data_IF_757220850170
#
_entry.id   IF_757220850170
#
_cell.length_a   1.000
_cell.length_b   1.000
_cell.length_c   1.000
_cell.angle_alpha   90.00
_cell.angle_beta   90.00
_cell.angle_gamma   90.00
#
_symmetry.space_group_name_H-M   'P 1'
#
loop_
_entity.id
_entity.type
_entity.pdbx_description
1 polymer ?
#
# COMPACT_ATOMS: atom_id res chain seq x y z
N UNK A 1 -16.94 5.77 -1.04
CA UNK A 1 -16.15 4.68 -0.18
C UNK A 1 -15.47 4.55 -1.33
N UNK A 2 -13.60 4.43 -0.15
CA UNK A 2 -13.12 3.58 -1.16
C UNK A 2 -12.28 2.37 -0.25
N UNK A 3 -12.53 1.54 -0.71
CA UNK A 3 -11.87 0.09 0.06
C UNK A 3 -10.53 -0.05 -0.81
N UNK A 4 -9.65 -0.90 0.22
CA UNK A 4 -8.32 -0.76 0.16
C UNK A 4 -8.56 -2.64 0.19
N UNK A 5 -7.82 -2.89 -0.65
CA UNK A 5 -7.69 -4.33 -0.97
C UNK A 5 -6.09 -4.91 -0.62
N UNK A 6 -5.47 -6.03 -0.61
CA UNK A 6 -4.39 -6.77 -0.35
C UNK A 6 -4.35 -8.42 -0.81
N UNK A 7 -4.04 -8.17 -1.93
CA UNK A 7 -3.91 -9.94 -2.42
C UNK A 7 -5.37 -10.31 -2.25
N UNK A 8 -6.41 -9.38 -2.97
CA UNK A 8 -7.95 -9.94 -3.05
C UNK A 8 -8.44 -10.19 -1.90
N UNK A 9 -8.23 -9.49 -0.63
CA UNK A 9 -8.91 -9.38 0.60
C UNK A 9 -8.89 -7.94 0.97
N UNK A 10 -10.02 -7.75 1.36
CA UNK A 10 -10.42 -6.31 2.23
C UNK A 10 -10.13 -6.25 3.34
N UNK A 11 -8.71 -5.05 3.54
CA UNK A 11 -8.17 -4.99 4.66
C UNK A 11 -8.97 -3.71 5.12
N UNK A 12 -9.18 -3.21 4.75
CA UNK A 12 -9.91 -1.54 4.99
C UNK A 12 -10.86 -0.82 4.22
N UNK A 13 -11.88 0.11 4.92
CA UNK A 13 -12.82 0.70 3.87
C UNK A 13 -13.13 1.80 5.23
N UNK A 14 -13.16 3.05 4.01
CA UNK A 14 -13.63 4.62 4.34
C UNK A 14 -14.70 5.00 3.38
N UNK A 15 -15.65 5.91 4.40
CA UNK A 15 -16.58 6.48 3.40
C UNK A 15 -15.97 7.91 3.17
N UNK A 16 -16.40 8.15 1.55
CA UNK A 16 -15.24 9.25 1.13
C UNK A 16 -16.84 10.60 1.08
N UNK A 17 -16.59 11.65 1.35
CA UNK A 17 -17.06 13.22 0.88
C UNK A 17 -16.46 13.46 -0.69
N UNK A 18 -17.49 14.46 -1.20
CA UNK A 18 -16.74 14.68 -2.58
C UNK A 18 -15.55 15.65 -2.40
N UNK A 19 -14.86 15.79 -2.77
CA UNK A 19 -13.09 16.24 -3.11
C UNK A 19 -11.97 15.12 -2.86
N UNK A 20 -11.20 16.08 -2.66
CA UNK A 20 -9.69 15.02 -2.14
C UNK A 20 -9.24 14.80 -0.93
N UNK A 21 -9.37 13.43 -0.49
CA UNK A 21 -9.43 12.87 0.41
C UNK A 21 -8.26 12.10 0.55
N UNK A 22 -7.57 12.41 1.89
CA UNK A 22 -6.88 11.34 2.40
C UNK A 22 -7.31 10.02 2.65
N UNK A 23 -6.38 8.89 2.73
CA UNK A 23 -6.30 7.24 3.26
C UNK A 23 -5.70 7.39 4.60
N UNK A 24 -6.85 7.20 5.46
CA UNK A 24 -6.10 6.70 6.84
C UNK A 24 -5.68 5.54 6.81
N UNK A 25 -3.82 5.21 6.44
CA UNK A 25 -2.85 4.31 6.72
C UNK A 25 -2.66 4.01 7.76
N UNK A 26 -2.67 4.55 9.33
CA UNK A 26 -2.29 4.28 10.14
C UNK A 26 -2.60 2.87 10.56
N UNK A 27 -3.99 2.29 10.37
CA UNK A 27 -4.79 1.17 10.71
C UNK A 27 -4.54 -0.08 9.64
N UNK A 28 -3.60 0.04 8.47
CA UNK A 28 -3.25 -0.80 7.54
C UNK A 28 -2.13 -1.42 8.19
N UNK A 29 -1.83 -3.37 8.08
CA UNK A 29 -0.96 -3.45 8.58
C UNK A 29 0.70 -2.74 8.54
N UNK A 30 1.56 -3.53 9.64
CA UNK A 30 2.82 -3.24 9.00
C UNK A 30 3.64 -3.93 8.12
N UNK A 31 4.40 -3.35 7.18
CA UNK A 31 5.08 -4.46 5.83
C UNK A 31 5.48 -3.27 5.07
N UNK A 32 5.73 -3.83 3.46
CA UNK A 32 5.82 -3.45 2.31
C UNK A 32 5.17 -4.60 1.64
N UNK A 33 4.26 -3.90 0.91
CA UNK A 33 2.95 -4.37 0.30
C UNK A 33 2.38 -3.75 -0.57
N UNK A 34 1.47 -3.91 -1.73
CA UNK A 34 0.97 -3.55 -2.89
C UNK A 34 -0.38 -3.52 -2.47
N UNK A 35 -1.76 -2.30 -2.39
CA UNK A 35 -2.89 -2.21 -2.28
C UNK A 35 -3.44 -1.98 -3.56
N UNK A 36 -4.82 -2.37 -3.78
CA UNK A 36 -5.75 -1.93 -4.67
C UNK A 36 -6.89 -1.32 -3.99
N UNK A 37 -6.80 -0.06 -4.40
CA UNK A 37 -8.02 0.87 -4.08
C UNK A 37 -8.74 1.30 -4.57
N UNK A 38 -10.13 0.85 -4.54
CA UNK A 38 -10.97 0.73 -5.29
C UNK A 38 -12.44 2.02 -4.35
N UNK A 39 -12.59 2.84 -5.44
CA UNK A 39 -13.31 3.89 -5.19
C UNK A 39 -15.05 3.34 -5.79
N UNK A 40 -15.20 3.26 -4.79
CA UNK A 40 -17.11 3.12 -5.48
C UNK A 40 -17.70 4.56 -5.33
N UNK A 41 -18.83 4.85 -6.12
CA UNK A 41 -19.95 5.29 -5.94
C UNK A 41 -21.16 4.39 -6.24
N UNK A 42 -22.03 5.37 -5.46
CA UNK A 42 -23.59 3.78 -5.50
C UNK A 42 -23.28 2.31 -6.42
N UNK A 43 -22.09 1.99 -5.55
CA UNK A 43 -22.17 0.59 -5.13
C UNK A 43 -21.24 -0.16 -6.58
N UNK A 44 -21.02 1.04 -7.43
CA UNK A 44 -20.02 0.80 -8.60
C UNK A 44 -18.69 1.22 -8.25
N UNK A 45 -17.49 0.15 -8.72
CA UNK A 45 -16.51 0.79 -8.97
C UNK A 45 -16.38 2.24 -10.29
N UNK A 46 -15.86 3.09 -9.80
CA UNK A 46 -15.91 4.34 -10.30
C UNK A 46 -14.07 4.49 -11.09
N UNK A 47 -13.64 4.44 -9.53
CA UNK A 47 -11.93 4.27 -9.92
C UNK A 47 -11.14 3.41 -9.12
N UNK A 48 -10.05 2.78 -9.94
CA UNK A 48 -9.49 1.78 -9.23
C UNK A 48 -7.83 2.36 -9.18
N UNK A 49 -6.69 2.27 -7.98
CA UNK A 49 -5.80 2.82 -8.15
C UNK A 49 -4.33 2.10 -7.57
N UNK A 50 -3.56 1.50 -7.92
CA UNK A 50 -2.87 0.46 -7.59
C UNK A 50 -1.17 1.68 -6.29
N UNK A 51 -1.01 1.15 -5.07
CA UNK A 51 -0.30 1.99 -4.49
C UNK A 51 0.74 1.12 -3.51
N UNK A 52 1.82 1.40 -3.17
CA UNK A 52 2.61 0.43 -2.23
C UNK A 52 2.18 0.96 -0.83
N UNK A 53 2.28 0.25 -0.06
CA UNK A 53 2.35 0.47 1.68
C UNK A 53 3.95 0.03 1.98
N UNK A 54 4.60 1.57 2.50
CA UNK A 54 5.94 1.21 3.46
C UNK A 54 5.96 1.52 4.32
N UNK A 55 5.51 0.32 5.13
CA UNK A 55 5.33 0.57 6.94
C UNK A 55 6.26 -0.83 7.68
N UNK A 56 7.78 -0.50 7.42
CA UNK A 56 8.43 -1.45 7.92
C UNK A 56 8.53 -1.78 9.13
N UNK A 57 8.70 -2.66 9.88
CA UNK A 57 8.24 -3.37 11.10
C UNK A 57 8.98 -2.42 12.40
N UNK A 58 10.24 -2.26 12.07
CA UNK A 58 10.76 -1.43 12.98
C UNK A 58 10.43 0.28 13.60
N UNK A 59 9.31 0.50 13.16
CA UNK A 59 9.47 1.93 13.01
C UNK A 59 8.92 2.65 14.31
N UNK A 60 8.16 1.43 15.07
CA UNK A 60 7.58 2.21 16.19
C UNK A 60 8.39 2.03 17.49
N UNK A 61 10.25 2.13 17.70
CA UNK A 61 10.74 1.55 18.38
C UNK A 61 11.15 3.37 18.96
N UNK A 62 10.53 4.12 19.79
CA UNK A 62 11.37 5.76 20.01
C UNK A 62 12.47 5.96 20.44
N UNK A 63 13.06 4.64 21.02
CA UNK A 63 14.18 4.24 22.13
C UNK A 63 15.47 3.95 21.33
N UNK A 64 15.53 3.93 19.98
CA UNK A 64 16.46 3.50 18.89
C UNK A 64 16.38 4.36 18.00
N UNK A 65 17.49 5.43 17.97
CA UNK A 65 17.74 6.58 17.34
C UNK A 65 18.80 6.07 16.40
N UNK A 66 19.48 5.46 16.21
CA UNK A 66 20.83 5.15 15.08
C UNK A 66 20.07 3.95 14.52
N UNK A 67 20.02 4.17 12.84
CA UNK A 67 19.94 3.25 11.67
C UNK A 67 20.44 3.48 10.70
N UNK A 68 21.56 1.81 10.56
CA UNK A 68 22.13 1.80 9.61
C UNK A 68 21.37 0.96 8.92
N UNK A 69 21.81 1.07 7.43
CA UNK A 69 20.84 -0.27 6.90
C UNK A 69 22.14 -0.79 5.45
N UNK A 70 22.80 -1.63 5.24
CA UNK A 70 23.67 -1.69 4.78
C UNK A 70 23.02 -3.07 3.61
N UNK A 71 22.80 -2.40 1.75
CA UNK A 71 22.51 -2.96 0.95
C UNK A 71 23.52 -3.40 0.29
N UNK A 72 23.49 -4.71 -0.86
CA UNK A 72 24.59 -5.31 -1.33
C UNK A 72 23.70 -6.40 -2.06
N UNK A 73 23.78 -6.33 -3.75
CA UNK A 73 22.70 -7.67 -4.39
C UNK A 73 23.30 -7.04 -5.60
N UNK A 74 23.22 -8.03 -6.76
CA UNK A 74 22.79 -7.39 -8.18
C UNK A 74 21.74 -7.73 -8.95
N UNK A 75 21.66 -6.82 -9.57
CA UNK A 75 20.15 -6.47 -10.66
C UNK A 75 20.39 -7.39 -11.53
N UNK A 76 19.33 -8.24 -11.16
CA UNK A 76 18.98 -8.73 -12.97
C UNK A 76 17.65 -8.36 -13.46
N UNK A 77 17.99 -8.19 -14.46
CA UNK A 77 16.64 -7.79 -15.16
C UNK A 77 16.38 -8.86 -15.96
N UNK A 78 15.20 -9.12 -15.69
CA UNK A 78 14.31 -9.69 -16.51
C UNK A 78 14.03 -9.93 -18.23
N UNK A 79 14.57 -10.65 -18.57
CA UNK A 79 14.11 -10.52 -20.05
C UNK A 79 13.28 -11.37 -20.27
N UNK A 80 11.95 -10.32 -20.60
CA UNK A 80 10.96 -11.48 -21.04
C UNK A 80 11.46 -11.49 -22.49
N UNK A 81 11.90 -13.27 -22.68
CA UNK A 81 11.62 -13.94 -24.20
C UNK A 81 10.63 -14.27 -24.21
N UNK A 82 9.77 -13.33 -25.28
CA UNK A 82 8.05 -13.75 -26.06
C UNK A 82 9.30 -14.69 -27.24
N UNK A 83 8.07 -15.52 -27.70
CA UNK A 83 8.51 -16.44 -28.76
C UNK A 83 7.17 -16.86 -29.24
#
# INVERSE_FOLDING_TARGET
IAEVWLDNRLIYSQQLQPGMQAIDTRRLPSGIYNITINTLENGKVVDTQTAQVYKPLGWQNPNQKWRLNLWGGQKKDLVLSSK
#
